data_IF_508267403087
#
_entry.id   IF_508267403087
#
_cell.length_a   1.000
_cell.length_b   1.000
_cell.length_c   1.000
_cell.angle_alpha   90.00
_cell.angle_beta   90.00
_cell.angle_gamma   90.00
#
_symmetry.space_group_name_H-M   'P 1'
#
loop_
_entity.id
_entity.type
_entity.pdbx_description
1 polymer ?
#
# COMPACT_ATOMS: atom_id res chain seq x y z
N UNK A 1 -11.82 -14.90 -17.02
CA UNK A 1 -10.74 -14.46 -15.77
C UNK A 1 -10.65 -12.79 -15.32
N UNK A 2 -11.38 -12.27 -16.40
CA UNK A 2 -11.07 -10.68 -16.49
C UNK A 2 -11.79 -9.68 -15.70
N UNK A 3 -12.79 -10.17 -15.49
CA UNK A 3 -13.83 -9.58 -14.54
C UNK A 3 -13.58 -9.60 -13.10
N UNK A 4 -13.32 -11.09 -12.81
CA UNK A 4 -12.63 -10.66 -11.28
C UNK A 4 -11.14 -10.62 -11.12
N UNK A 5 -10.39 -9.86 -12.19
CA UNK A 5 -9.12 -9.48 -12.20
C UNK A 5 -9.21 -7.82 -12.08
N UNK A 6 -10.44 -7.39 -12.50
CA UNK A 6 -11.27 -5.98 -12.63
C UNK A 6 -11.44 -5.67 -11.22
N UNK A 7 -12.56 -6.97 -10.55
CA UNK A 7 -12.95 -6.16 -9.26
C UNK A 7 -11.93 -6.68 -8.75
N UNK A 8 -10.84 -7.19 -8.34
CA UNK A 8 -10.12 -7.38 -7.12
C UNK A 8 -8.68 -5.92 -7.26
N UNK A 9 -8.60 -5.78 -8.70
CA UNK A 9 -7.53 -4.72 -8.81
C UNK A 9 -8.72 -3.43 -8.59
N UNK A 10 -9.58 -3.13 -8.56
CA UNK A 10 -10.71 -2.04 -7.80
C UNK A 10 -10.93 -2.06 -6.25
N UNK A 11 -10.86 -3.39 -5.60
CA UNK A 11 -10.82 -3.60 -4.42
C UNK A 11 -9.89 -3.31 -3.40
N UNK A 12 -8.36 -3.55 -4.68
CA UNK A 12 -7.39 -3.36 -4.28
C UNK A 12 -7.16 -1.78 -4.03
N UNK A 13 -7.29 -0.65 -5.70
CA UNK A 13 -6.81 0.50 -5.40
C UNK A 13 -7.76 1.37 -4.56
N UNK A 14 -9.32 0.88 -4.17
CA UNK A 14 -10.11 1.73 -2.93
C UNK A 14 -8.76 1.58 -1.96
N UNK A 15 -8.50 0.28 -1.42
CA UNK A 15 -7.39 0.28 -0.33
C UNK A 15 -6.43 1.24 -0.22
N UNK A 16 -5.91 1.17 -1.61
CA UNK A 16 -4.35 2.07 -1.72
C UNK A 16 -5.01 3.40 -1.62
N UNK A 17 -6.02 3.57 -2.01
CA UNK A 17 -6.51 5.12 -2.06
C UNK A 17 -6.71 5.52 -0.58
N UNK A 18 -7.13 4.99 0.00
CA UNK A 18 -7.41 4.99 1.60
C UNK A 18 -6.47 5.29 2.22
N UNK A 19 -5.71 4.66 2.24
CA UNK A 19 -4.42 4.44 2.70
C UNK A 19 -3.29 5.77 2.60
N UNK A 20 -3.49 6.35 1.13
CA UNK A 20 -2.86 7.25 0.48
C UNK A 20 -3.86 8.26 1.08
N UNK A 21 -5.06 8.64 0.72
CA UNK A 21 -5.84 9.43 1.90
C UNK A 21 -5.11 9.80 3.27
N UNK A 22 -5.58 8.77 4.48
CA UNK A 22 -4.89 8.98 5.63
C UNK A 22 -3.42 9.17 5.97
N UNK A 23 -2.22 8.83 4.99
CA UNK A 23 -1.19 9.56 4.85
C UNK A 23 -1.36 10.99 4.67
N UNK A 24 -1.84 11.17 3.82
CA UNK A 24 -1.73 12.96 3.44
C UNK A 24 -2.45 13.46 4.43
N UNK A 25 -3.45 13.33 5.00
CA UNK A 25 -4.51 14.01 6.09
C UNK A 25 -4.06 13.85 7.35
N UNK A 26 -3.16 13.14 7.70
CA UNK A 26 -1.78 13.27 8.52
C UNK A 26 -0.68 13.54 8.66
N UNK A 27 -0.60 14.56 7.62
CA UNK A 27 0.55 15.42 6.81
C UNK A 27 1.88 14.89 6.29
N UNK A 28 1.85 13.50 5.90
CA UNK A 28 3.31 12.59 5.41
C UNK A 28 4.02 13.25 4.34
N UNK A 29 3.37 13.98 3.51
CA UNK A 29 4.22 14.98 2.41
C UNK A 29 4.99 16.14 3.93
N UNK A 30 4.23 16.37 4.56
CA UNK A 30 5.38 17.80 5.53
C UNK A 30 6.69 16.84 6.50
N UNK A 31 6.05 15.81 6.70
CA UNK A 31 6.76 15.12 7.80
C UNK A 31 7.97 14.15 6.57
N UNK A 32 7.76 14.09 5.62
CA UNK A 32 9.00 13.63 4.61
C UNK A 32 10.17 14.83 5.14
N UNK A 33 9.66 16.23 5.15
CA UNK A 33 10.71 16.68 4.44
C UNK A 33 11.49 17.00 5.90
N UNK A 34 10.73 16.92 6.95
CA UNK A 34 11.07 16.92 7.89
C UNK A 34 12.13 15.30 8.51
N UNK A 35 12.36 14.56 7.48
CA UNK A 35 12.76 13.14 7.98
C UNK A 35 12.10 12.15 8.90
N UNK A 36 10.76 12.38 9.13
CA UNK A 36 9.83 11.99 10.30
C UNK A 36 9.44 10.68 9.60
N UNK A 37 9.08 10.97 8.35
CA UNK A 37 8.69 9.71 7.26
C UNK A 37 9.23 9.43 6.39
N UNK A 38 8.85 7.58 6.90
CA UNK A 38 9.90 6.51 6.55
C UNK A 38 9.50 6.07 4.65
N UNK A 39 8.14 6.29 4.71
CA UNK A 39 7.68 6.68 3.46
C UNK A 39 7.89 7.37 1.86
N UNK A 40 8.70 7.10 1.50
CA UNK A 40 8.97 8.27 0.17
C UNK A 40 7.90 8.79 -0.50
N UNK A 41 7.40 9.87 -0.52
CA UNK A 41 6.63 10.40 -1.59
C UNK A 41 6.72 10.08 -3.13
N UNK A 42 7.59 9.87 -3.84
CA UNK A 42 7.80 9.56 -5.18
C UNK A 42 7.34 8.02 -5.22
N UNK A 43 7.56 7.60 -4.58
CA UNK A 43 7.36 5.99 -4.47
C UNK A 43 6.19 5.88 -4.33
N UNK A 44 5.19 6.62 -3.55
CA UNK A 44 4.01 6.47 -2.76
C UNK A 44 3.46 7.15 -4.01
N UNK A 45 3.50 8.05 -4.73
CA UNK A 45 2.86 8.58 -5.92
C UNK A 45 3.14 7.77 -6.79
N UNK A 46 4.16 7.54 -7.09
CA UNK A 46 4.41 6.52 -8.75
C UNK A 46 4.13 5.22 -8.08
N UNK A 47 3.97 4.45 -7.37
CA UNK A 47 3.10 3.41 -7.21
C UNK A 47 1.58 3.01 -7.63
N UNK A 48 0.87 4.58 -7.19
CA UNK A 48 -0.49 4.94 -7.03
C UNK A 48 -0.65 4.81 -8.54
N UNK A 49 0.56 6.19 -9.44
CA UNK A 49 -0.22 6.51 -10.51
C UNK A 49 0.23 5.28 -11.60
N UNK A 50 1.26 4.46 -11.52
CA UNK A 50 1.04 3.26 -12.14
C UNK A 50 -0.13 2.02 -11.93
N UNK A 51 -0.18 2.43 -10.70
CA UNK A 51 -1.13 1.03 -10.87
C UNK A 51 -2.25 1.83 -11.22
N UNK A 52 -2.92 2.78 -11.06
CA UNK A 52 -4.22 3.49 -11.79
C UNK A 52 -3.33 3.53 -13.30
N UNK A 53 -2.50 3.85 -14.17
CA UNK A 53 -1.97 3.27 -15.32
C UNK A 53 -2.30 1.74 -16.01
N UNK A 54 -1.94 1.10 -14.97
CA UNK A 54 -2.16 0.22 -15.33
C UNK A 54 -3.95 -0.68 -15.40
N UNK A 55 -4.61 -0.24 -14.23
CA UNK A 55 -6.10 -0.74 -14.22
C UNK A 55 -6.81 0.27 -15.48
N UNK A 56 -6.01 1.40 -15.85
CA UNK A 56 -6.79 2.19 -16.95
C UNK A 56 -6.31 0.74 -18.79
N UNK A 57 -5.21 0.55 -18.52
CA UNK A 57 -4.96 -0.05 -19.93
C UNK A 57 -5.73 -1.48 -19.38
N UNK A 58 -6.30 -2.17 -18.34
CA UNK A 58 -6.79 -3.51 -18.41
C UNK A 58 -7.72 -3.27 -18.42
N UNK A 59 -8.72 -2.30 -18.31
CA UNK A 59 -10.31 -1.70 -18.76
C UNK A 59 -9.99 -1.43 -20.12
N UNK A 60 -9.32 -1.14 -21.07
CA UNK A 60 -8.72 -0.67 -22.34
C UNK A 60 -9.24 -2.42 -23.19
N UNK A 61 -7.97 -3.41 -22.61
CA UNK A 61 -8.11 -4.93 -22.77
C UNK A 61 -9.39 -5.22 -22.92
N UNK A 62 -9.94 -5.25 -21.47
CA UNK A 62 -11.67 -5.31 -21.90
C UNK A 62 -12.29 -5.17 -22.81
N UNK A 63 -12.02 -4.19 -23.38
CA UNK A 63 -13.03 -3.59 -24.62
C UNK A 63 -12.33 -3.75 -25.77
N UNK A 64 -10.89 -4.42 -25.94
CA UNK A 64 -10.37 -3.82 -27.58
C UNK A 64 -9.80 -5.85 -27.42
N UNK A 65 -10.11 -6.58 -26.02
CA UNK A 65 -9.65 -7.65 -26.41
C UNK A 65 -8.02 -8.08 -26.89
N UNK A 66 -7.34 -7.30 -26.77
CA UNK A 66 -6.16 -7.37 -27.65
C UNK A 66 -5.00 -8.20 -26.39
N UNK A 67 -4.85 -9.14 -26.63
CA UNK A 67 -3.25 -9.83 -25.86
C UNK A 67 -2.29 -9.36 -25.30
N UNK A 68 -1.83 -7.98 -26.65
CA UNK A 68 -0.62 -7.22 -26.29
C UNK A 68 -1.24 -6.42 -24.84
N UNK A 69 -2.46 -6.03 -24.81
CA UNK A 69 -2.62 -4.76 -23.42
C UNK A 69 -3.03 -6.17 -22.69
N UNK A 70 -3.21 -7.22 -22.57
CA UNK A 70 -3.43 -7.65 -20.95
C UNK A 70 -1.75 -8.19 -20.57
N UNK A 71 -0.94 -8.35 -21.62
CA UNK A 71 0.84 -8.58 -21.05
C UNK A 71 1.26 -7.08 -21.09
N UNK A 72 1.05 -6.09 -21.37
CA UNK A 72 1.33 -4.44 -20.95
C UNK A 72 0.69 -4.42 -19.48
N UNK A 73 -0.39 -4.83 -19.30
CA UNK A 73 -0.81 -4.42 -17.81
C UNK A 73 -0.56 -5.39 -17.05
N UNK A 74 0.36 -6.45 -17.11
CA UNK A 74 1.10 -7.72 -16.59
C UNK A 74 1.79 -6.77 -16.17
N UNK A 75 2.93 -6.48 -17.10
CA UNK A 75 4.64 -5.94 -17.13
C UNK A 75 4.36 -5.08 -16.18
N UNK A 76 3.40 -3.76 -16.09
CA UNK A 76 2.91 -2.90 -15.40
C UNK A 76 2.90 -2.57 -13.82
N UNK A 77 1.82 -3.92 -13.71
CA UNK A 77 1.82 -4.30 -12.00
C UNK A 77 2.60 -5.19 -11.42
N UNK A 78 4.12 -5.48 -11.75
CA UNK A 78 5.26 -6.27 -11.79
C UNK A 78 5.92 -5.14 -11.00
N UNK A 79 6.22 -3.79 -11.66
CA UNK A 79 7.06 -2.86 -11.07
C UNK A 79 5.78 -2.14 -9.60
N UNK A 80 4.54 -2.14 -9.97
CA UNK A 80 3.56 -1.49 -8.96
C UNK A 80 3.58 -2.70 -7.71
N UNK A 81 3.99 -3.91 -7.97
CA UNK A 81 4.06 -4.59 -6.57
C UNK A 81 5.50 -4.71 -5.93
N UNK A 82 6.07 -4.64 -6.59
CA UNK A 82 7.54 -4.18 -6.16
C UNK A 82 8.27 -2.83 -5.33
N UNK A 83 7.29 -2.08 -6.02
CA UNK A 83 7.34 -0.81 -4.89
C UNK A 83 6.57 -1.03 -4.00
N UNK A 84 5.16 -1.68 -4.07
CA UNK A 84 4.52 -1.72 -2.67
C UNK A 84 4.97 -3.01 -1.78
N UNK A 85 5.92 -3.70 -2.48
CA UNK A 85 6.46 -4.55 -0.86
C UNK A 85 7.52 -3.53 -0.79
N UNK A 86 8.31 -2.76 -0.99
CA UNK A 86 9.11 -1.91 -0.61
C UNK A 86 8.65 -0.77 0.47
N UNK A 87 7.14 -0.25 0.07
CA UNK A 87 6.47 0.27 1.43
C UNK A 87 6.41 -0.58 2.22
N UNK A 88 5.93 -1.52 2.46
CA UNK A 88 5.34 -2.57 3.56
C UNK A 88 6.56 -2.72 3.93
N UNK A 89 8.01 -3.32 3.70
CA UNK A 89 8.84 -3.76 4.15
C UNK A 89 9.29 -2.50 5.03
N UNK A 90 9.07 -1.22 4.70
CA UNK A 90 9.79 0.42 5.29
C UNK A 90 8.26 0.62 6.51
N UNK A 91 7.37 0.08 6.14
CA UNK A 91 6.35 -0.19 7.35
C UNK A 91 6.28 -0.96 8.36
N UNK A 92 6.68 -1.68 7.90
CA UNK A 92 6.82 -2.96 9.21
C UNK A 92 7.95 -2.58 10.11
N UNK A 93 8.85 -2.00 10.24
CA UNK A 93 9.26 -1.57 12.13
C UNK A 93 8.36 -0.45 12.48
N UNK A 94 7.66 0.33 11.41
CA UNK A 94 6.87 1.22 12.11
C UNK A 94 5.91 0.72 12.87
N UNK A 95 5.01 -0.22 12.81
CA UNK A 95 4.30 -1.10 13.41
C UNK A 95 4.60 -2.00 14.35
N UNK A 96 6.06 -2.63 14.41
CA UNK A 96 6.49 -3.32 15.55
C UNK A 96 6.52 -1.95 16.39
N UNK A 97 7.33 -1.17 16.52
CA UNK A 97 7.30 0.40 17.36
C UNK A 97 6.17 0.69 17.71
N UNK A 98 4.96 0.70 17.18
CA UNK A 98 3.71 0.61 18.16
C UNK A 98 3.10 -0.25 18.63
N UNK A 99 3.36 -1.52 18.57
CA UNK A 99 3.01 -2.69 19.04
C UNK A 99 3.72 -2.79 20.16
N UNK A 100 5.20 -2.66 20.05
CA UNK A 100 5.73 -2.46 21.28
C UNK A 100 5.71 -1.54 22.37
N UNK A 101 5.46 -0.36 22.14
CA UNK A 101 5.12 0.92 22.94
C UNK A 101 3.62 0.81 23.29
N UNK A 102 2.98 0.05 22.38
CA UNK A 102 1.08 -0.35 23.46
C UNK A 102 1.43 -1.66 24.41
N UNK A 103 2.41 -2.69 24.14
CA UNK A 103 2.96 -3.67 24.70
C UNK A 103 3.86 -3.38 26.42
N UNK A 104 4.02 -1.69 26.29
CA UNK A 104 5.04 -0.97 27.72
C UNK A 104 3.97 -1.07 28.97
N UNK A 105 4.94 -0.79 29.88
CA UNK A 105 3.96 -2.05 31.08
C UNK A 105 3.38 -0.85 32.17
N UNK A 106 2.00 -1.41 31.76
CA UNK A 106 1.11 -1.25 32.64
C UNK A 106 1.33 -1.30 34.74
N UNK A 107 2.61 -2.12 34.66
CA UNK A 107 2.97 -2.59 35.51
C UNK A 107 4.25 -1.67 36.32
N UNK A 108 4.18 -0.61 35.59
CA UNK A 108 6.18 -0.44 36.71
C UNK A 108 5.33 1.06 36.76
N UNK A 109 4.61 2.01 37.24
CA UNK A 109 4.48 3.36 37.34
C UNK A 109 4.40 3.54 39.21
N UNK A 110 5.51 3.37 39.27
CA UNK A 110 5.82 4.39 40.77
C UNK A 110 5.94 6.17 40.52
N UNK A 111 5.28 6.90 41.32
CA UNK A 111 5.05 8.17 41.48
C UNK A 111 6.34 9.25 40.81
N UNK A 112 6.98 8.78 40.27
CA UNK A 112 8.73 9.40 40.30
C UNK A 112 9.19 9.05 39.04
N UNK A 113 8.54 9.62 37.83
CA UNK A 113 9.43 10.14 36.68
C UNK A 113 8.93 11.29 35.90
N UNK A 114 9.97 12.17 36.51
CA UNK A 114 9.43 13.92 35.88
C UNK A 114 9.67 13.56 34.09
N UNK A 115 9.16 13.39 33.51
CA UNK A 115 8.49 13.69 32.43
C UNK A 115 10.01 14.95 31.77
N UNK A 116 10.80 14.29 30.98
CA UNK A 116 11.24 14.58 30.01
C UNK A 116 11.08 15.40 29.43
N UNK A 117 10.52 16.83 28.75
CA UNK A 117 9.90 17.25 27.63
C UNK A 117 10.60 17.29 26.24
N UNK A 118 11.15 16.46 25.83
CA UNK A 118 12.23 16.37 25.35
C UNK A 118 12.36 15.54 23.34
N UNK A 119 11.29 14.33 23.80
CA UNK A 119 10.93 13.84 22.88
C UNK A 119 9.21 14.04 21.93
N UNK A 120 8.63 15.00 21.81
CA UNK A 120 8.26 15.29 20.53
C UNK A 120 8.22 15.31 19.41
N UNK A 121 8.68 13.52 18.98
CA UNK A 121 8.94 13.25 17.61
C UNK A 121 7.33 13.43 17.34
N UNK A 122 7.31 14.07 16.26
CA UNK A 122 5.30 14.00 15.69
C UNK A 122 5.61 12.31 14.83
N UNK A 123 4.77 11.98 15.75
CA UNK A 123 3.94 10.75 15.21
C UNK A 123 4.26 10.46 13.53
N UNK A 124 4.63 9.72 13.08
CA UNK A 124 4.83 9.09 11.76
C UNK A 124 3.32 8.70 10.96
N UNK A 125 3.00 9.41 9.83
CA UNK A 125 1.84 9.51 9.04
C UNK A 125 1.57 8.07 8.95
N UNK A 126 2.06 7.09 8.24
CA UNK A 126 1.97 5.57 8.03
C UNK A 126 1.72 4.91 9.06
N UNK A 127 1.61 5.28 10.58
CA UNK A 127 1.65 4.29 11.93
C UNK A 127 -0.09 4.42 12.00
N UNK A 128 -0.62 5.06 11.41
CA UNK A 128 -2.02 5.37 11.41
C UNK A 128 -2.74 4.67 10.73
N UNK A 129 -1.80 3.93 9.45
CA UNK A 129 -2.70 2.74 8.43
C UNK A 129 -2.88 1.85 9.60
N UNK A 130 -4.40 1.17 9.49
CA UNK A 130 -5.18 0.24 10.10
C UNK A 130 -4.79 -0.98 9.18
N UNK A 131 -4.25 -2.02 9.92
CA UNK A 131 -3.21 -3.41 9.71
C UNK A 131 -3.93 -4.29 8.75
N UNK A 132 -5.86 -4.08 9.31
CA UNK A 132 -6.84 -4.57 8.27
C UNK A 132 -6.72 -4.83 6.68
N UNK A 133 -6.84 -3.23 6.38
CA UNK A 133 -6.66 -2.96 5.23
C UNK A 133 -5.26 -2.95 4.49
N UNK A 134 -4.07 -2.86 5.04
CA UNK A 134 -2.38 -3.53 4.81
C UNK A 134 -2.77 -4.32 4.11
N UNK A 135 -2.95 -5.63 5.23
CA UNK A 135 -3.22 -6.82 4.78
C UNK A 135 -3.88 -7.09 3.58
N UNK A 136 -5.31 -6.66 3.63
CA UNK A 136 -6.04 -7.25 2.22
C UNK A 136 -6.02 -6.27 1.25
N UNK A 137 -5.05 -5.38 1.23
CA UNK A 137 -4.80 -4.90 0.28
C UNK A 137 -3.66 -5.41 -0.18
N UNK A 138 -2.79 -6.21 0.47
CA UNK A 138 -1.36 -7.12 -0.08
C UNK A 138 -2.07 -8.21 -0.62
N UNK A 139 -2.83 -8.98 -0.02
CA UNK A 139 -3.67 -10.19 -0.31
C UNK A 139 -4.23 -9.79 -1.94
N UNK A 140 -5.37 -8.67 -2.16
CA UNK A 140 -5.34 -8.72 -3.31
C UNK A 140 -4.99 -8.21 -4.19
N UNK A 141 -3.93 -7.26 -4.37
CA UNK A 141 -2.54 -7.20 -5.04
C UNK A 141 -2.27 -8.44 -5.82
N UNK A 142 -1.45 -9.42 -4.47
CA UNK A 142 -1.30 -10.69 -5.20
C UNK A 142 -2.26 -11.46 -5.97
N UNK A 143 -3.62 -11.80 -5.58
CA UNK A 143 -4.75 -12.06 -6.35
C UNK A 143 -4.54 -11.55 -7.54
N UNK A 144 -4.49 -10.01 -7.32
CA UNK A 144 -4.83 -9.47 -8.86
C UNK A 144 -3.54 -9.97 -9.89
N UNK A 145 -2.72 -9.67 -9.59
CA UNK A 145 -1.55 -10.17 -10.11
C UNK A 145 -1.60 -11.59 -10.90
N UNK A 146 -1.82 -12.56 -9.85
CA UNK A 146 -2.40 -14.08 -10.68
C UNK A 146 -3.04 -14.11 -11.53
N UNK A 147 -4.17 -13.31 -11.27
CA UNK A 147 -5.42 -13.64 -12.34
C UNK A 147 -5.15 -12.50 -13.36
N UNK A 148 -4.59 -11.57 -13.53
CA UNK A 148 -3.83 -10.78 -14.86
C UNK A 148 -2.81 -11.88 -15.68
N UNK A 149 -2.34 -12.45 -14.88
CA UNK A 149 -1.09 -13.43 -15.32
C UNK A 149 -2.13 -14.71 -15.91
N UNK A 150 -2.84 -15.59 -15.29
CA UNK A 150 -3.79 -16.16 -16.04
C UNK A 150 -4.25 -15.83 -16.99
N UNK A 151 -5.29 -14.95 -17.20
CA UNK A 151 -5.88 -14.10 -18.26
C UNK A 151 -4.49 -13.85 -19.53
N UNK A 152 -3.50 -13.38 -19.08
CA UNK A 152 -2.88 -12.89 -20.10
C UNK A 152 -1.72 -14.33 -20.67
N UNK A 153 -2.19 -16.00 -20.09
CA UNK A 153 -2.05 -16.79 -20.89
C UNK A 153 -2.64 -17.60 -21.17
N UNK A 154 -3.92 -16.84 -21.14
CA UNK A 154 -5.46 -17.78 -21.59
C UNK A 154 -5.95 -18.29 -21.09
N UNK A 155 -5.67 -18.75 -19.65
CA UNK A 155 -6.35 -19.75 -18.63
C UNK A 155 -7.40 -19.37 -18.23
N UNK A 156 -8.63 -19.67 -18.20
CA UNK A 156 -10.27 -19.47 -17.61
C UNK A 156 -10.66 -18.66 -18.31
N UNK A 157 -11.29 -18.99 -19.56
CA UNK A 157 -12.03 -17.84 -20.35
C UNK A 157 -12.84 -17.45 -20.21
N UNK A 158 -13.04 -15.91 -20.99
CA UNK A 158 -13.94 -15.18 -20.81
C UNK A 158 -14.77 -14.65 -19.01
#
# INVERSE_FOLDING_TARGET
MDIAALITWVITALGGFYMLGTWIQRGGVRQQQTGTSRLPAPVIFGHFALAAIGLVVWIIYLVADKSSLAWTSFGLLLPVALLGFVMLARWIPVYRDRAAAAAGPAAAAGPAAAAVPGAGGTVPAERHFPVPVVLAHGLFAVATLVLVLLTALGIGGS
#
